data_IF_309284564598
#
_entry.id   IF_309284564598
#
_cell.length_a   1.000
_cell.length_b   1.000
_cell.length_c   1.000
_cell.angle_alpha   90.00
_cell.angle_beta   90.00
_cell.angle_gamma   90.00
#
_symmetry.space_group_name_H-M   'P 1'
#
loop_
_entity.id
_entity.type
_entity.pdbx_description
1 polymer ?
#
# COMPACT_ATOMS: atom_id res chain seq x y z
N UNK A 1 -39.70 24.24 -8.59
CA UNK A 1 -38.90 23.52 -7.83
C UNK A 1 -37.70 24.29 -7.08
N UNK A 2 -37.46 24.48 -5.54
CA UNK A 2 -36.47 26.07 -5.61
C UNK A 2 -34.99 25.41 -6.07
N UNK A 3 -34.64 26.31 -6.80
CA UNK A 3 -32.66 26.55 -7.37
C UNK A 3 -31.87 26.19 -6.00
N UNK A 4 -32.57 27.60 -4.51
CA UNK A 4 -31.85 27.67 -3.67
C UNK A 4 -31.80 26.09 -2.77
N UNK A 5 -32.79 25.29 -3.06
CA UNK A 5 -32.38 24.21 -2.27
C UNK A 5 -31.44 23.25 -3.30
N UNK A 6 -31.89 22.99 -4.27
CA UNK A 6 -30.95 22.01 -4.84
C UNK A 6 -29.37 22.64 -5.20
N UNK A 7 -29.26 23.71 -4.97
CA UNK A 7 -27.52 24.63 -4.82
C UNK A 7 -27.22 24.39 -3.73
N UNK A 8 -27.94 24.20 -2.39
CA UNK A 8 -27.54 23.99 -1.10
C UNK A 8 -27.04 22.27 -1.30
N UNK A 9 -28.18 21.50 -1.88
CA UNK A 9 -27.83 20.09 -1.86
C UNK A 9 -26.98 19.52 -2.69
N UNK A 10 -26.38 20.67 -3.32
CA UNK A 10 -25.00 20.52 -4.60
C UNK A 10 -23.87 20.96 -3.45
N UNK A 11 -24.01 21.87 -3.03
CA UNK A 11 -22.94 22.68 -2.08
C UNK A 11 -22.64 21.09 -1.02
N UNK A 12 -23.48 20.63 -0.51
CA UNK A 12 -23.10 19.46 0.85
C UNK A 12 -22.85 18.61 0.04
N UNK A 13 -23.08 17.92 -1.19
CA UNK A 13 -22.44 16.54 -2.43
C UNK A 13 -20.92 16.90 -2.74
N UNK A 14 -21.47 18.43 -3.19
CA UNK A 14 -19.48 18.68 -3.14
C UNK A 14 -18.16 18.47 -2.32
N UNK A 15 -19.21 19.01 -1.01
CA UNK A 15 -17.81 18.91 0.17
C UNK A 15 -18.02 18.09 0.89
N UNK A 16 -19.45 16.58 1.17
CA UNK A 16 -19.18 15.61 0.99
C UNK A 16 -18.31 14.63 -0.02
N UNK A 17 -18.27 14.37 -1.31
CA UNK A 17 -17.49 13.72 -2.50
C UNK A 17 -16.14 14.43 -2.16
N UNK A 18 -15.32 15.57 -1.79
CA UNK A 18 -14.49 15.70 -1.51
C UNK A 18 -13.41 15.26 -0.18
N UNK A 19 -14.51 14.99 1.08
CA UNK A 19 -14.04 14.63 2.03
C UNK A 19 -13.44 12.82 2.04
N UNK A 20 -14.38 12.46 1.03
CA UNK A 20 -14.84 10.60 0.95
C UNK A 20 -13.71 10.43 -0.20
N UNK A 21 -12.93 11.54 -0.92
CA UNK A 21 -12.28 11.13 -1.86
C UNK A 21 -10.89 11.60 -0.71
N UNK A 22 -10.62 12.57 -0.26
CA UNK A 22 -9.50 12.38 0.86
C UNK A 22 -9.20 11.71 1.78
N UNK A 23 -10.74 10.84 2.55
CA UNK A 23 -10.54 9.88 3.16
C UNK A 23 -9.84 8.79 2.80
N UNK A 24 -10.59 8.16 1.37
CA UNK A 24 -10.19 7.09 0.80
C UNK A 24 -8.85 7.03 0.32
N UNK A 25 -8.31 8.04 -0.03
CA UNK A 25 -6.61 8.60 -0.15
C UNK A 25 -5.74 7.93 1.01
N UNK A 26 -6.19 8.51 2.27
CA UNK A 26 -5.32 8.52 3.19
C UNK A 26 -5.35 7.09 3.60
N UNK A 27 -6.91 6.56 3.55
CA UNK A 27 -6.79 4.61 3.85
C UNK A 27 -6.22 3.98 2.71
N UNK A 28 -5.79 4.38 1.77
CA UNK A 28 -5.13 3.59 0.67
C UNK A 28 -3.74 3.75 0.47
N UNK A 29 -3.28 4.99 1.14
CA UNK A 29 -1.90 5.18 1.84
C UNK A 29 -1.18 4.45 2.81
N UNK A 30 -2.37 4.07 4.21
CA UNK A 30 -2.07 3.20 4.95
C UNK A 30 -1.94 1.51 4.56
N UNK A 31 -2.86 1.33 3.55
CA UNK A 31 -3.22 -0.53 3.26
C UNK A 31 -1.93 -1.20 3.30
N UNK A 32 -1.61 -2.44 3.63
CA UNK A 32 -0.70 -3.07 3.54
C UNK A 32 -0.33 -3.62 2.41
N UNK A 33 0.19 -4.23 1.46
CA UNK A 33 0.46 -5.16 0.73
C UNK A 33 1.67 -5.52 0.96
N UNK A 34 1.28 -7.22 0.78
CA UNK A 34 2.30 -8.14 0.79
C UNK A 34 2.86 -8.65 -0.47
N UNK A 35 4.07 -8.27 -0.49
CA UNK A 35 4.51 -9.23 -2.07
C UNK A 35 6.22 -10.31 -1.48
N UNK A 36 5.87 -11.25 -2.19
CA UNK A 36 7.40 -12.05 -1.75
C UNK A 36 8.14 -12.96 -3.00
N UNK A 37 9.37 -13.23 -2.46
CA UNK A 37 10.20 -13.68 -3.68
C UNK A 37 10.54 -14.79 -3.72
N UNK A 38 11.22 -15.23 -4.32
CA UNK A 38 12.36 -17.21 -4.20
C UNK A 38 10.75 -17.84 -3.57
N UNK A 39 9.83 -17.90 -4.11
CA UNK A 39 8.98 -18.91 -3.23
C UNK A 39 8.45 -18.63 -1.89
N UNK A 40 8.56 -17.70 -1.50
CA UNK A 40 8.19 -17.31 -0.14
C UNK A 40 9.27 -17.09 0.80
N UNK A 41 10.72 -17.60 0.22
CA UNK A 41 11.82 -17.34 1.56
C UNK A 41 11.73 -15.93 1.84
N UNK A 42 11.94 -14.84 0.77
CA UNK A 42 11.36 -13.18 1.14
C UNK A 42 10.08 -12.93 1.43
N UNK A 43 9.32 -12.45 2.06
CA UNK A 43 8.19 -11.48 2.25
C UNK A 43 8.16 -9.79 2.77
N UNK A 44 7.78 -9.51 2.10
CA UNK A 44 8.06 -8.13 2.40
C UNK A 44 6.41 -7.25 2.72
N UNK A 45 6.67 -6.51 3.87
CA UNK A 45 4.83 -6.02 4.01
C UNK A 45 5.32 -4.34 3.81
N UNK A 46 4.74 -4.10 2.99
CA UNK A 46 4.85 -2.58 2.46
C UNK A 46 3.48 -1.53 2.38
N UNK A 47 3.59 -0.53 3.03
CA UNK A 47 2.19 0.30 3.25
C UNK A 47 1.80 1.23 1.31
N UNK A 48 0.71 1.63 0.91
CA UNK A 48 0.51 1.95 0.11
C UNK A 48 1.24 3.49 -0.67
N UNK A 49 2.49 3.85 0.62
CA UNK A 49 2.72 4.71 0.40
C UNK A 49 4.34 4.66 0.32
N UNK A 50 4.71 3.37 0.06
CA UNK A 50 6.12 2.50 -0.21
C UNK A 50 7.09 2.51 0.78
N UNK A 51 6.12 2.81 1.92
CA UNK A 51 7.26 2.41 3.70
C UNK A 51 7.22 1.36 3.66
N UNK A 52 8.10 0.75 3.58
CA UNK A 52 8.77 -1.22 4.10
C UNK A 52 8.56 -0.90 5.68
N UNK A 53 7.46 -1.58 6.15
CA UNK A 53 6.93 -1.95 7.56
C UNK A 53 7.52 -3.40 8.48
N UNK A 54 8.06 -4.52 6.81
CA UNK A 54 8.56 -5.54 7.71
C UNK A 54 9.07 -6.28 6.76
N UNK A 55 10.37 -6.99 6.84
CA UNK A 55 10.87 -7.78 5.62
C UNK A 55 10.77 -9.34 6.82
N UNK A 56 10.25 -10.40 6.24
CA UNK A 56 10.32 -11.86 7.05
C UNK A 56 11.65 -12.72 5.70
N UNK A 57 12.15 -13.33 6.68
CA UNK A 57 13.41 -14.24 5.97
C UNK A 57 13.34 -15.43 6.56
N UNK A 58 12.60 -16.58 5.59
CA UNK A 58 12.85 -18.20 5.96
C UNK A 58 14.05 -18.23 6.37
N UNK A 59 14.31 -19.25 7.69
CA UNK A 59 15.42 -19.32 7.86
C UNK A 59 15.95 -20.18 7.23
N UNK A 60 15.80 -21.19 6.29
CA UNK A 60 16.74 -21.78 5.63
C UNK A 60 17.70 -21.03 4.54
N UNK A 61 16.77 -19.56 4.21
CA UNK A 61 17.79 -18.58 3.29
C UNK A 61 19.29 -18.02 4.57
N UNK A 62 18.78 -18.12 5.08
CA UNK A 62 19.81 -17.87 6.37
C UNK A 62 21.36 -18.21 6.21
N UNK A 63 21.08 -19.73 5.31
CA UNK A 63 22.49 -20.43 5.04
C UNK A 63 22.87 -20.13 3.69
N UNK A 64 22.45 -19.37 2.93
CA UNK A 64 22.73 -18.85 1.72
C UNK A 64 23.70 -17.46 1.53
N UNK A 65 24.43 -17.33 0.94
CA UNK A 65 25.40 -16.47 0.54
C UNK A 65 24.56 -14.90 0.29
N UNK A 66 25.54 -13.81 1.17
CA UNK A 66 24.81 -12.55 1.60
C UNK A 66 24.19 -12.40 0.07
N UNK A 67 24.65 -12.54 -1.26
CA UNK A 67 24.33 -11.84 -2.58
C UNK A 67 23.08 -12.26 -2.86
N UNK A 68 22.81 -13.28 -2.85
CA UNK A 68 21.38 -13.84 -2.88
C UNK A 68 20.17 -13.46 -2.39
N UNK A 69 20.37 -13.24 -0.63
CA UNK A 69 19.50 -12.79 0.38
C UNK A 69 18.95 -10.81 -0.86
N UNK A 70 20.25 -10.58 -0.63
CA UNK A 70 19.94 -9.29 -1.10
C UNK A 70 19.40 -9.11 -2.78
N UNK A 71 18.93 -10.14 -3.63
CA UNK A 71 18.57 -10.10 -4.65
C UNK A 71 17.50 -10.24 -4.40
N UNK A 72 17.19 -11.41 -3.43
CA UNK A 72 16.09 -11.71 -3.55
C UNK A 72 14.80 -10.94 -2.35
N UNK A 73 15.54 -9.58 -1.30
CA UNK A 73 15.31 -8.89 -1.08
C UNK A 73 14.92 -7.61 -1.79
N UNK A 74 15.79 -7.22 -2.38
CA UNK A 74 15.39 -6.20 -4.13
C UNK A 74 14.16 -7.09 -4.65
N UNK A 75 14.10 -7.69 -5.43
CA UNK A 75 13.37 -8.40 -5.93
C UNK A 75 11.37 -8.94 -5.41
N UNK A 76 11.34 -8.74 -3.75
CA UNK A 76 10.26 -8.96 -3.00
C UNK A 76 9.96 -7.18 -2.90
N UNK A 77 10.98 -6.38 -3.08
CA UNK A 77 10.16 -5.10 -2.90
C UNK A 77 9.75 -4.19 -4.12
N UNK A 78 10.62 -4.64 -5.12
CA UNK A 78 10.38 -4.02 -6.57
C UNK A 78 8.63 -5.06 -6.74
N UNK A 79 8.19 -6.06 -7.07
CA UNK A 79 6.97 -6.91 -6.71
C UNK A 79 5.82 -5.97 -5.55
N UNK A 80 6.37 -5.34 -4.93
CA UNK A 80 5.42 -4.52 -4.08
C UNK A 80 5.24 -3.26 -4.08
N UNK A 81 5.69 -2.34 -5.14
CA UNK A 81 5.78 -1.42 -5.87
C UNK A 81 4.61 -1.37 -7.32
#
# INVERSE_FOLDING_TARGET
MNINMLMQQAQRMQKDVEANVKKAKEQLAQAEVQAEAGAGLVKVTMTGRYVVKRIHLDPELLKDDADMIEDLIAAAINDAV
#
